data_IF_895487473376
#
_entry.id   IF_895487473376
#
_cell.length_a   1.000
_cell.length_b   1.000
_cell.length_c   1.000
_cell.angle_alpha   90.00
_cell.angle_beta   90.00
_cell.angle_gamma   90.00
#
_symmetry.space_group_name_H-M   'P 1'
#
loop_
_entity.id
_entity.type
_entity.pdbx_description
1 polymer ?
#
# COMPACT_ATOMS: atom_id res chain seq x y z
N UNK A 1 -2.60 26.40 55.89
CA UNK A 1 -2.26 25.33 55.19
C UNK A 1 -2.97 23.85 54.91
N UNK A 2 -4.11 23.64 54.21
CA UNK A 2 -4.24 22.39 53.63
C UNK A 2 -3.55 21.57 53.64
N UNK A 3 -3.55 20.29 54.13
CA UNK A 3 -2.74 19.07 54.10
C UNK A 3 -3.13 18.90 52.63
N UNK A 4 -2.21 18.69 52.11
CA UNK A 4 -2.62 17.99 50.43
C UNK A 4 -2.55 16.68 50.87
N UNK A 5 -4.20 16.11 50.51
CA UNK A 5 -4.15 14.46 50.67
C UNK A 5 -3.35 13.58 50.67
N UNK A 6 -2.41 12.84 51.24
CA UNK A 6 -1.63 11.77 50.08
C UNK A 6 -1.76 11.04 48.79
N UNK A 7 -3.43 10.63 49.22
CA UNK A 7 -3.43 9.69 47.83
C UNK A 7 -4.05 10.36 46.81
N UNK A 8 -4.11 11.69 47.12
CA UNK A 8 -4.50 13.22 45.52
C UNK A 8 -3.36 13.42 45.45
N UNK A 9 -2.13 13.24 46.22
CA UNK A 9 -0.75 14.01 45.87
C UNK A 9 -0.48 12.53 44.54
N UNK A 10 -0.50 10.99 45.27
CA UNK A 10 0.02 10.10 44.30
C UNK A 10 -0.73 9.88 42.81
N UNK A 11 -2.44 10.56 42.81
CA UNK A 11 -3.22 10.34 41.72
C UNK A 11 -2.37 11.29 40.64
N UNK A 12 -1.94 12.60 41.10
CA UNK A 12 -1.68 13.76 40.29
C UNK A 12 0.05 13.36 40.02
N UNK A 13 0.45 12.86 40.75
CA UNK A 13 1.74 12.04 40.22
C UNK A 13 1.74 11.10 38.92
N UNK A 14 0.74 10.22 39.07
CA UNK A 14 0.48 9.18 37.84
C UNK A 14 -0.40 9.47 36.87
N UNK A 15 -1.14 10.73 36.95
CA UNK A 15 -1.64 11.65 35.70
C UNK A 15 -0.19 12.35 34.94
N UNK A 16 0.36 12.82 35.67
CA UNK A 16 1.63 13.44 34.64
C UNK A 16 2.55 12.66 34.15
N UNK A 17 2.44 11.33 34.48
CA UNK A 17 3.43 10.01 34.19
C UNK A 17 2.71 9.61 33.04
N UNK A 18 1.39 9.26 33.13
CA UNK A 18 0.82 9.19 32.09
C UNK A 18 0.77 9.97 31.00
N UNK A 19 0.52 11.55 30.81
CA UNK A 19 0.79 12.33 29.98
C UNK A 19 1.85 12.55 29.47
N UNK A 20 3.05 12.42 29.94
CA UNK A 20 4.65 12.53 29.46
C UNK A 20 4.84 10.75 28.76
N UNK A 21 4.25 10.48 29.03
CA UNK A 21 4.28 8.66 28.39
C UNK A 21 3.65 9.12 26.30
N UNK A 22 3.15 9.36 26.43
CA UNK A 22 2.58 9.92 24.98
C UNK A 22 3.51 10.95 24.17
N UNK A 23 4.76 10.38 23.75
CA UNK A 23 5.31 10.75 22.46
C UNK A 23 4.64 10.61 21.63
N UNK A 24 3.71 11.89 20.74
CA UNK A 24 3.68 11.82 19.21
C UNK A 24 4.71 11.11 18.52
N UNK A 25 4.43 10.12 18.16
CA UNK A 25 5.89 9.12 17.05
C UNK A 25 5.04 10.49 15.76
N UNK A 26 5.87 11.06 15.15
CA UNK A 26 5.79 11.61 14.10
C UNK A 26 5.92 10.79 13.17
N UNK A 27 4.66 10.57 12.31
CA UNK A 27 4.42 9.67 11.27
C UNK A 27 5.83 9.80 10.01
N UNK A 28 6.73 8.90 10.19
CA UNK A 28 7.53 9.25 9.25
C UNK A 28 7.15 8.67 7.99
N UNK A 29 7.48 10.13 6.74
CA UNK A 29 6.74 9.58 5.91
C UNK A 29 7.58 8.31 5.16
N UNK A 30 7.36 7.36 4.96
CA UNK A 30 7.69 6.06 3.99
C UNK A 30 7.05 6.16 2.85
N UNK A 31 6.25 6.79 2.22
CA UNK A 31 5.72 6.96 1.39
C UNK A 31 6.60 7.26 -0.06
N UNK A 32 8.04 7.94 -0.04
CA UNK A 32 8.71 8.34 -0.73
C UNK A 32 9.73 7.36 -1.11
N UNK A 33 9.81 6.55 -0.56
CA UNK A 33 10.32 5.10 -0.52
C UNK A 33 9.43 4.16 -1.66
N UNK A 34 8.07 4.49 -1.61
CA UNK A 34 7.37 3.75 -2.63
C UNK A 34 7.25 3.71 -3.96
N UNK A 35 7.91 2.61 -4.35
CA UNK A 35 7.29 2.91 -5.98
C UNK A 35 6.41 1.65 -6.77
N UNK A 36 5.50 2.11 -6.95
CA UNK A 36 4.37 1.18 -7.52
C UNK A 36 4.45 0.33 -8.52
N UNK A 37 5.91 0.88 -9.64
CA UNK A 37 6.36 0.53 -10.37
C UNK A 37 7.19 -0.83 -10.79
N UNK A 38 7.58 -1.06 -9.48
CA UNK A 38 8.39 -1.90 -9.12
C UNK A 38 8.40 -2.88 -9.93
N UNK A 39 9.31 -3.99 -10.72
CA UNK A 39 8.47 -5.86 -11.23
C UNK A 39 7.50 -5.25 -12.41
N UNK A 40 6.78 -3.97 -12.78
CA UNK A 40 6.33 -4.06 -14.11
C UNK A 40 7.06 -4.02 -14.77
N UNK A 41 8.16 -4.16 -14.97
CA UNK A 41 9.23 -3.94 -16.48
C UNK A 41 10.30 -4.99 -16.73
N UNK A 42 10.60 -4.94 -18.05
CA UNK A 42 11.63 -6.81 -18.07
C UNK A 42 10.60 -7.85 -18.02
N UNK A 43 11.16 -8.61 -17.20
CA UNK A 43 10.49 -9.95 -17.34
C UNK A 43 10.04 -9.82 -15.49
N UNK A 44 9.17 -8.74 -15.17
CA UNK A 44 9.03 -8.96 -13.57
C UNK A 44 7.48 -9.46 -13.52
N UNK A 45 6.90 -9.02 -14.58
CA UNK A 45 5.39 -9.73 -14.25
C UNK A 45 4.86 -9.69 -12.73
N UNK A 46 4.86 -8.06 -12.40
CA UNK A 46 4.28 -7.11 -11.56
C UNK A 46 2.88 -6.98 -12.01
N UNK A 47 1.65 -6.42 -11.72
CA UNK A 47 0.55 -5.71 -11.89
C UNK A 47 1.02 -4.33 -11.18
N UNK A 48 0.32 -3.14 -11.87
CA UNK A 48 0.05 -1.95 -11.39
C UNK A 48 -1.48 -2.06 -10.69
N UNK A 49 -1.41 -1.70 -9.84
CA UNK A 49 -2.93 -1.89 -8.99
C UNK A 49 -2.92 -1.72 -7.31
N UNK A 50 -3.81 -1.04 -6.81
CA UNK A 50 -4.15 -1.37 -5.35
C UNK A 50 -4.85 -2.41 -5.28
N UNK A 51 -4.34 -3.13 -4.01
CA UNK A 51 -5.24 -4.60 -3.69
C UNK A 51 -5.18 -5.01 -2.43
N UNK A 52 -5.09 -3.64 -1.75
CA UNK A 52 -5.05 -3.65 -0.11
C UNK A 52 -6.71 -3.07 0.16
N UNK A 53 -7.16 -3.85 1.24
CA UNK A 53 -6.57 -4.78 2.01
C UNK A 53 -6.87 -5.92 1.62
N UNK A 54 -7.78 -6.29 0.59
CA UNK A 54 -8.46 -7.58 0.79
C UNK A 54 -8.12 -8.01 -0.84
N UNK A 55 -7.41 -7.85 -1.02
CA UNK A 55 -6.87 -8.60 -2.92
C UNK A 55 -8.04 -8.71 -3.49
N UNK A 56 -8.95 -9.07 -3.62
CA UNK A 56 -10.57 -9.11 -4.10
C UNK A 56 -10.72 -8.63 -5.41
N UNK A 57 -10.37 -7.41 -5.91
CA UNK A 57 -10.68 -6.37 -6.34
C UNK A 57 -9.27 -5.88 -6.97
N UNK A 58 -8.55 -5.66 -7.87
CA UNK A 58 -7.20 -5.59 -8.18
C UNK A 58 -7.22 -4.13 -9.49
N UNK A 59 -7.89 -3.35 -9.02
CA UNK A 59 -8.21 -1.84 -10.27
C UNK A 59 -6.67 -1.66 -10.62
N UNK A 60 -6.38 -1.62 -11.63
CA UNK A 60 -5.63 -1.49 -12.59
C UNK A 60 -5.06 -0.92 -14.56
N UNK A 61 -3.84 -0.12 -14.41
CA UNK A 61 -4.14 -0.19 -16.05
C UNK A 61 -3.79 -1.32 -16.86
N UNK A 62 -3.83 -1.39 -17.73
CA UNK A 62 -4.31 -2.70 -19.10
C UNK A 62 -3.50 -2.32 -20.34
N UNK A 63 -2.25 -2.58 -20.34
CA UNK A 63 -2.18 -2.34 -21.97
C UNK A 63 -2.46 -3.29 -23.10
N UNK A 64 -2.10 -3.12 -24.61
CA UNK A 64 -1.82 -4.25 -25.47
C UNK A 64 -1.08 -5.67 -25.19
N UNK A 65 -1.59 -6.98 -25.38
CA UNK A 65 -0.43 -7.61 -24.85
C UNK A 65 0.53 -7.94 -26.10
N UNK A 66 1.66 -7.90 -25.82
CA UNK A 66 2.68 -8.08 -26.79
C UNK A 66 3.40 -9.38 -26.85
N UNK A 67 3.07 -9.98 -26.07
CA UNK A 67 4.01 -11.27 -25.44
C UNK A 67 4.23 -11.83 -23.92
N UNK A 68 4.84 -12.44 -23.66
CA UNK A 68 4.97 -12.97 -22.51
C UNK A 68 5.18 -12.14 -21.07
N UNK A 69 6.24 -10.81 -21.47
CA UNK A 69 6.46 -9.30 -20.62
C UNK A 69 5.05 -9.03 -20.38
N UNK A 70 3.80 -8.94 -21.07
CA UNK A 70 2.77 -8.72 -20.62
C UNK A 70 1.88 -9.61 -20.13
N UNK A 71 2.27 -10.14 -19.51
CA UNK A 71 0.85 -11.37 -19.48
C UNK A 71 0.44 -10.43 -17.79
N UNK A 72 0.89 -9.44 -17.26
CA UNK A 72 0.17 -8.79 -15.77
C UNK A 72 -0.48 -8.18 -16.55
N UNK A 73 -0.90 -8.02 -17.64
CA UNK A 73 -1.58 -7.38 -17.88
C UNK A 73 -0.83 -5.69 -18.47
N UNK A 74 -0.15 -4.78 -17.35
CA UNK A 74 0.75 -3.95 -17.38
C UNK A 74 1.65 -4.08 -17.62
N UNK A 75 2.55 -3.30 -18.76
CA UNK A 75 4.33 -3.49 -18.86
C UNK A 75 4.92 -1.83 -18.58
N UNK A 76 6.09 -2.14 -17.84
CA UNK A 76 6.36 -0.07 -17.86
C UNK A 76 7.29 0.38 -18.78
N UNK A 77 7.21 -0.56 -20.19
CA UNK A 77 8.16 0.22 -20.89
C UNK A 77 7.14 0.41 -22.06
N UNK A 78 5.75 0.42 -22.10
CA UNK A 78 4.32 0.73 -22.63
C UNK A 78 4.36 1.79 -22.76
N UNK A 79 4.30 2.70 -23.70
CA UNK A 79 3.49 3.84 -23.65
C UNK A 79 2.17 4.23 -23.90
N UNK A 80 1.74 3.01 -24.30
CA UNK A 80 -0.14 3.30 -24.48
C UNK A 80 -0.97 2.46 -23.18
N UNK A 81 -1.66 2.91 -22.46
CA UNK A 81 -2.72 2.06 -21.71
C UNK A 81 -4.21 2.32 -22.88
N UNK A 82 -4.30 0.65 -23.15
CA UNK A 82 -5.46 0.29 -23.50
C UNK A 82 -6.76 1.46 -22.77
N UNK A 83 -6.80 0.11 -21.57
CA UNK A 83 -7.96 0.90 -20.48
C UNK A 83 -7.42 0.39 -18.93
N UNK A 84 -8.29 0.06 -18.13
CA UNK A 84 -8.42 -0.35 -16.72
C UNK A 84 -8.95 -1.55 -16.43
N UNK A 85 -8.51 -2.51 -15.72
CA UNK A 85 -9.01 -3.51 -15.35
C UNK A 85 -9.11 -4.07 -13.91
N UNK A 86 -10.15 -4.60 -13.26
CA UNK A 86 -10.36 -4.99 -11.54
C UNK A 86 -9.99 -6.41 -11.76
N UNK A 87 -9.58 -6.99 -12.39
CA UNK A 87 -8.84 -8.31 -11.99
C UNK A 87 -7.69 -8.34 -13.07
N UNK A 88 -6.27 -8.86 -11.93
CA UNK A 88 -5.28 -8.47 -12.35
C UNK A 88 -4.46 -10.04 -11.84
N UNK A 89 -3.26 -10.78 -12.32
CA UNK A 89 -2.53 -11.71 -11.78
C UNK A 89 -1.08 -11.14 -11.85
N UNK A 90 -0.51 -11.63 -10.35
CA UNK A 90 1.06 -11.36 -11.10
C UNK A 90 1.58 -12.37 -11.02
N UNK A 91 2.58 -12.41 -11.60
CA UNK A 91 3.50 -14.33 -11.82
C UNK A 91 4.10 -14.58 -13.63
N UNK A 92 4.24 -15.47 -13.60
CA UNK A 92 4.65 -16.62 -14.79
C UNK A 92 3.78 -17.37 -15.48
N UNK A 93 2.98 -17.42 -14.98
CA UNK A 93 2.05 -18.79 -14.99
C UNK A 93 1.04 -18.25 -17.15
N UNK A 94 0.29 -17.72 -17.07
CA UNK A 94 -0.77 -17.51 -18.08
C UNK A 94 -0.68 -15.73 -18.20
N UNK A 95 -1.16 -15.30 -19.51
CA UNK A 95 -1.85 -14.11 -20.12
C UNK A 95 -2.71 -14.02 -18.62
N UNK A 96 -3.05 -12.71 -18.19
CA UNK A 96 -4.20 -12.26 -17.68
C UNK A 96 -5.57 -12.67 -18.16
N UNK A 97 -6.64 -13.02 -17.74
CA UNK A 97 -7.81 -13.36 -18.81
C UNK A 97 -8.64 -11.86 -18.86
N UNK A 98 -8.15 -11.56 -19.96
CA UNK A 98 -8.91 -10.48 -20.41
C UNK A 98 -9.97 -9.88 -19.75
N UNK A 99 -10.19 -8.57 -19.16
CA UNK A 99 -11.63 -8.11 -18.63
C UNK A 99 -12.30 -7.80 -19.78
N UNK A 100 -13.54 -7.37 -19.15
CA UNK A 100 -14.89 -6.67 -19.61
C UNK A 100 -14.11 -4.81 -20.06
N UNK A 101 -13.61 -5.20 -20.98
CA UNK A 101 -13.36 -3.12 -21.74
C UNK A 101 -14.07 -3.08 -22.28
#
# INVERSE_FOLDING_TARGET
MKYLNFKNTIVVIAVILISLGFKSMKPNNYIKYVDPFIGSGGHGHVFVGANVPFGGVQVGPTNFNKGWDWSSSYHHSDSIVKGFCHLNVSGTGMSDLGELT
#
